data_IF_630248446596
#
_entry.id   IF_630248446596
#
_cell.length_a   1.000
_cell.length_b   1.000
_cell.length_c   1.000
_cell.angle_alpha   90.00
_cell.angle_beta   90.00
_cell.angle_gamma   90.00
#
_symmetry.space_group_name_H-M   'P 1'
#
loop_
_entity.id
_entity.type
_entity.pdbx_description
1 polymer ?
#
# COMPACT_ATOMS: atom_id res chain seq x y z
N UNK A 1 46.14 -0.30 -3.82
CA UNK A 1 45.04 -0.94 -3.96
C UNK A 1 45.07 -2.09 -5.47
N UNK A 2 45.28 -1.90 -6.90
CA UNK A 2 46.05 -3.29 -6.93
C UNK A 2 46.95 -4.17 -6.72
N UNK A 3 47.96 -4.00 -6.13
CA UNK A 3 48.97 -4.80 -5.25
C UNK A 3 48.66 -5.47 -4.14
N UNK A 4 47.67 -4.88 -3.62
CA UNK A 4 46.48 -5.63 -1.85
C UNK A 4 46.06 -6.49 -2.48
N UNK A 5 45.38 -6.66 -3.37
CA UNK A 5 44.58 -7.21 -4.17
C UNK A 5 45.26 -8.72 -4.73
N UNK A 6 46.70 -8.81 -4.90
CA UNK A 6 47.37 -9.90 -5.05
C UNK A 6 47.95 -10.63 -4.30
N UNK A 7 47.74 -10.05 -2.82
CA UNK A 7 48.27 -11.02 -1.53
C UNK A 7 47.35 -11.89 -1.20
N UNK A 8 46.22 -12.13 -1.17
CA UNK A 8 45.07 -12.49 -0.58
C UNK A 8 44.67 -13.86 -1.83
N UNK A 9 45.30 -14.88 -0.59
CA UNK A 9 45.73 -16.22 -1.27
C UNK A 9 44.23 -17.08 -1.44
N UNK A 10 44.96 -18.02 -2.63
CA UNK A 10 43.62 -18.48 -3.32
C UNK A 10 42.76 -19.53 -2.88
N UNK A 11 42.89 -19.44 -1.44
CA UNK A 11 41.97 -20.20 -0.30
C UNK A 11 40.58 -20.13 0.17
N UNK A 12 40.31 -18.51 -0.36
CA UNK A 12 39.13 -18.03 0.80
C UNK A 12 37.85 -17.64 0.02
N UNK A 13 38.02 -18.04 -1.58
CA UNK A 13 36.97 -17.63 -2.71
C UNK A 13 35.80 -18.57 -2.36
N UNK A 14 35.81 -19.53 -1.77
CA UNK A 14 34.43 -19.94 -1.98
C UNK A 14 33.23 -19.50 -1.35
N UNK A 15 33.42 -19.22 -0.13
CA UNK A 15 32.86 -18.01 0.82
C UNK A 15 32.17 -16.43 0.47
N UNK A 16 33.16 -15.78 -0.54
CA UNK A 16 32.74 -14.28 -0.71
C UNK A 16 31.52 -14.14 -1.43
N UNK A 17 30.34 -13.46 -0.88
CA UNK A 17 29.10 -13.56 -2.07
C UNK A 17 29.20 -12.45 -3.05
N UNK A 18 30.55 -11.37 -3.14
CA UNK A 18 30.74 -10.96 -4.20
C UNK A 18 31.38 -11.67 -5.60
N UNK A 19 31.67 -12.90 -5.43
CA UNK A 19 32.22 -13.44 -6.91
C UNK A 19 31.89 -13.70 -8.18
N UNK A 20 30.61 -13.75 -7.97
CA UNK A 20 29.79 -13.46 -9.35
C UNK A 20 30.00 -11.75 -9.66
N UNK A 21 30.04 -10.68 -8.77
CA UNK A 21 30.24 -9.13 -9.48
C UNK A 21 31.97 -9.12 -9.41
N UNK A 22 32.36 -10.19 -9.23
CA UNK A 22 33.98 -10.04 -9.34
C UNK A 22 34.24 -10.58 -10.87
N UNK A 23 33.93 -11.87 -11.19
CA UNK A 23 33.76 -12.36 -12.51
C UNK A 23 32.72 -11.50 -13.53
N UNK A 24 31.64 -10.55 -13.21
CA UNK A 24 31.24 -9.80 -14.06
C UNK A 24 31.91 -8.49 -14.66
N UNK A 25 32.79 -7.85 -13.21
CA UNK A 25 33.59 -7.40 -13.79
C UNK A 25 35.01 -7.44 -14.78
N UNK A 26 35.48 -7.92 -14.46
CA UNK A 26 36.91 -8.81 -14.98
C UNK A 26 36.28 -8.87 -17.14
N UNK A 27 34.84 -8.97 -17.11
CA UNK A 27 34.67 -9.04 -18.40
C UNK A 27 34.45 -7.37 -19.01
N UNK A 28 34.55 -6.53 -18.36
CA UNK A 28 34.23 -5.00 -18.68
C UNK A 28 35.57 -4.28 -18.83
N UNK A 29 35.58 -3.19 -20.13
CA UNK A 29 36.87 -2.45 -19.81
C UNK A 29 36.79 -1.56 -18.94
N UNK A 30 38.05 -1.07 -18.70
CA UNK A 30 38.51 -0.01 -17.30
C UNK A 30 37.13 1.32 -17.31
N UNK A 31 36.95 1.52 -18.51
CA UNK A 31 36.27 3.10 -18.72
C UNK A 31 34.32 2.30 -18.07
N UNK A 32 33.88 1.26 -18.55
CA UNK A 32 32.85 0.73 -18.18
C UNK A 32 32.52 0.37 -16.73
N UNK A 33 34.08 0.02 -16.47
CA UNK A 33 33.66 -0.02 -14.48
C UNK A 33 33.56 1.72 -14.36
N UNK A 34 34.37 2.38 -14.24
CA UNK A 34 34.42 3.63 -13.65
C UNK A 34 32.89 3.99 -13.98
N UNK A 35 32.47 3.66 -15.04
CA UNK A 35 31.12 4.06 -15.31
C UNK A 35 29.99 3.69 -14.59
N UNK A 36 30.23 2.22 -14.49
CA UNK A 36 29.29 1.51 -13.81
C UNK A 36 28.98 2.09 -12.16
N UNK A 37 30.62 2.20 -11.53
CA UNK A 37 30.50 3.27 -10.22
C UNK A 37 30.28 4.47 -9.98
N UNK A 38 30.24 5.09 -11.25
CA UNK A 38 30.16 6.44 -11.15
C UNK A 38 28.44 6.08 -11.21
N UNK A 39 27.96 5.92 -11.70
CA UNK A 39 26.41 5.43 -11.74
C UNK A 39 25.74 4.49 -10.12
N UNK A 40 26.12 3.89 -9.64
CA UNK A 40 25.88 3.53 -8.71
C UNK A 40 26.20 4.08 -7.26
N UNK A 41 27.10 5.29 -7.33
CA UNK A 41 27.70 6.63 -6.59
C UNK A 41 26.06 7.31 -6.63
N UNK A 42 26.03 7.89 -8.04
CA UNK A 42 24.77 8.77 -8.30
C UNK A 42 23.27 8.06 -7.60
N UNK A 43 23.47 7.15 -7.41
CA UNK A 43 22.17 6.19 -7.00
C UNK A 43 21.74 6.17 -5.68
N UNK A 44 23.21 5.46 -5.37
CA UNK A 44 23.04 5.86 -3.56
C UNK A 44 23.19 7.61 -2.98
N UNK A 45 23.89 8.22 -3.68
CA UNK A 45 23.31 9.80 -3.07
C UNK A 45 22.44 10.46 -3.68
N UNK A 46 21.86 9.70 -4.62
CA UNK A 46 20.27 10.49 -4.77
C UNK A 46 19.10 10.23 -3.65
N UNK A 47 19.41 8.91 -3.85
CA UNK A 47 18.24 8.17 -2.30
C UNK A 47 18.62 8.89 -1.05
N UNK A 48 19.75 9.15 -1.18
CA UNK A 48 19.68 9.47 0.15
C UNK A 48 19.63 10.90 0.64
N UNK A 49 19.91 11.93 -0.72
CA UNK A 49 19.03 12.88 -0.59
C UNK A 49 17.93 13.18 -0.83
N UNK A 50 16.52 11.57 -1.21
CA UNK A 50 15.70 11.48 -1.41
C UNK A 50 15.02 11.11 0.02
N UNK A 51 15.91 10.61 0.97
CA UNK A 51 15.52 10.53 2.16
C UNK A 51 15.93 11.37 3.16
N UNK A 52 16.46 12.20 3.11
CA UNK A 52 17.03 13.29 3.87
C UNK A 52 15.44 14.51 3.88
N UNK A 53 15.23 14.82 2.09
CA UNK A 53 14.37 15.15 1.79
C UNK A 53 13.08 14.96 2.77
N UNK A 54 12.54 13.43 2.38
CA UNK A 54 11.77 13.27 3.00
C UNK A 54 11.33 13.32 5.00
N UNK A 55 12.62 13.00 4.98
CA UNK A 55 12.39 12.82 6.44
C UNK A 55 12.13 14.98 6.87
N UNK A 56 12.75 15.59 6.19
CA UNK A 56 12.51 16.87 6.70
C UNK A 56 11.93 17.77 6.34
N UNK A 57 11.14 17.64 5.39
CA UNK A 57 10.30 18.20 4.25
C UNK A 57 8.72 17.59 4.46
N UNK A 58 9.06 16.49 4.91
CA UNK A 58 8.00 15.53 4.72
C UNK A 58 7.80 14.43 3.38
N UNK A 59 6.86 13.67 3.65
CA UNK A 59 5.99 13.03 2.49
C UNK A 59 4.87 13.44 1.53
N UNK A 60 3.90 14.17 2.10
CA UNK A 60 2.77 14.74 2.13
C UNK A 60 2.79 15.07 0.60
N UNK A 61 2.04 14.58 -0.77
CA UNK A 61 1.85 15.21 -1.95
C UNK A 61 1.24 16.98 -1.63
N UNK A 62 1.86 17.88 -1.56
CA UNK A 62 1.08 18.90 -1.26
C UNK A 62 0.05 19.27 -2.58
N UNK A 63 -0.69 19.99 -2.30
CA UNK A 63 -2.20 20.34 -2.90
C UNK A 63 -2.28 20.74 -4.90
N UNK A 64 -0.71 21.76 -4.29
CA UNK A 64 -0.34 21.75 -5.85
C UNK A 64 0.41 20.83 -6.64
N UNK A 65 0.73 19.87 -5.69
CA UNK A 65 1.74 18.77 -6.56
C UNK A 65 0.68 17.99 -6.94
N UNK A 66 -0.33 17.79 -6.48
CA UNK A 66 -1.51 16.87 -7.03
C UNK A 66 -2.50 17.66 -7.89
N UNK A 67 -2.52 18.32 -7.71
CA UNK A 67 -2.99 19.01 -8.90
C UNK A 67 -2.44 19.33 -10.20
N UNK A 68 -1.32 19.48 -10.34
CA UNK A 68 -0.12 19.44 -11.13
C UNK A 68 -0.04 17.57 -11.59
N UNK A 69 -0.02 16.54 -11.13
CA UNK A 69 -0.06 14.99 -11.33
C UNK A 69 -1.79 15.03 -12.17
N UNK A 70 -2.44 15.99 -11.61
CA UNK A 70 -3.76 15.77 -12.02
C UNK A 70 -3.66 16.48 -13.95
N UNK A 71 -4.69 16.03 -14.72
CA UNK A 71 -4.88 16.71 -15.85
C UNK A 71 -5.80 18.03 -15.07
N UNK A 72 -5.57 19.37 -16.20
CA UNK A 72 -6.22 20.63 -15.69
C UNK A 72 -7.67 20.43 -15.19
N UNK A 73 -8.91 19.90 -15.98
CA UNK A 73 -9.92 19.72 -16.12
C UNK A 73 -10.32 18.50 -14.76
N UNK A 74 -9.49 18.39 -13.70
CA UNK A 74 -9.41 17.45 -12.75
C UNK A 74 -10.04 18.07 -11.15
N UNK A 75 -9.82 19.35 -11.39
CA UNK A 75 -9.55 20.71 -10.38
C UNK A 75 -8.80 20.26 -9.23
N UNK A 76 -9.13 20.38 -7.80
CA UNK A 76 -8.17 20.22 -6.92
C UNK A 76 -8.52 19.40 -6.20
N UNK A 77 -7.60 18.88 -5.07
CA UNK A 77 -7.67 17.45 -5.09
C UNK A 77 -8.97 16.34 -4.20
N UNK A 78 -9.70 17.27 -3.15
CA UNK A 78 -10.87 17.66 -2.60
C UNK A 78 -11.89 17.16 -3.76
N UNK A 79 -12.15 18.13 -4.90
CA UNK A 79 -12.99 18.21 -6.08
C UNK A 79 -12.38 16.72 -6.96
N UNK A 80 -11.73 16.51 -7.10
CA UNK A 80 -11.69 14.92 -7.28
C UNK A 80 -12.27 13.70 -6.90
N UNK A 81 -12.28 13.74 -5.66
CA UNK A 81 -13.33 12.87 -4.91
C UNK A 81 -14.68 13.53 -4.70
N UNK A 82 -14.82 14.73 -4.61
CA UNK A 82 -16.53 15.51 -4.34
C UNK A 82 -17.04 15.79 -5.79
N UNK A 83 -16.33 15.96 -6.83
CA UNK A 83 -17.52 15.88 -8.21
C UNK A 83 -17.61 14.67 -8.43
N UNK A 84 -18.95 14.64 -8.03
CA UNK A 84 -20.09 13.17 -8.21
C UNK A 84 -19.76 12.89 -9.71
N UNK A 85 -19.80 13.74 -10.58
CA UNK A 85 -19.85 13.02 -11.99
C UNK A 85 -18.56 12.73 -12.21
N UNK A 86 -17.53 12.25 -11.45
CA UNK A 86 -16.54 11.03 -12.07
C UNK A 86 -16.94 9.19 -11.34
N UNK A 87 -18.05 9.30 -10.24
CA UNK A 87 -18.75 8.02 -10.68
C UNK A 87 -20.11 7.76 -11.20
N UNK A 88 -21.01 9.22 -11.60
CA UNK A 88 -21.79 9.36 -12.51
C UNK A 88 -21.72 9.27 -13.75
N UNK A 89 -20.82 10.26 -14.37
CA UNK A 89 -20.59 10.82 -15.57
C UNK A 89 -19.57 9.22 -16.35
N UNK A 90 -18.97 8.89 -15.73
CA UNK A 90 -17.97 7.86 -17.11
C UNK A 90 -17.57 5.95 -16.65
N UNK A 91 -18.79 5.60 -16.01
CA UNK A 91 -18.89 4.48 -15.76
C UNK A 91 -17.74 3.88 -14.95
N UNK A 92 -17.58 4.39 -14.12
CA UNK A 92 -16.80 3.55 -12.70
C UNK A 92 -17.42 2.24 -12.91
N UNK A 93 -17.11 1.10 -12.42
CA UNK A 93 -17.31 -0.30 -12.47
C UNK A 93 -18.40 -0.04 -11.19
N UNK A 94 -18.80 0.83 -10.15
CA UNK A 94 -20.08 0.76 -9.10
C UNK A 94 -20.55 1.77 -9.29
N UNK A 95 -22.06 2.25 -9.95
CA UNK A 95 -22.29 3.40 -9.52
C UNK A 95 -22.98 3.71 -8.38
N UNK A 96 -22.82 4.76 -7.66
CA UNK A 96 -23.28 4.83 -6.13
C UNK A 96 -25.15 4.57 -6.50
N UNK A 97 -25.73 5.59 -7.61
CA UNK A 97 -27.03 6.00 -8.18
C UNK A 97 -27.60 4.44 -8.37
N UNK A 98 -26.95 3.59 -8.63
CA UNK A 98 -27.21 1.89 -9.12
C UNK A 98 -27.68 1.27 -7.60
N UNK A 99 -27.26 1.95 -6.44
CA UNK A 99 -27.30 0.93 -5.03
C UNK A 99 -28.74 0.33 -4.87
N UNK A 100 -29.91 0.95 -5.14
CA UNK A 100 -31.36 0.36 -4.72
C UNK A 100 -31.31 -1.04 -5.76
N UNK A 101 -31.33 -0.58 -6.97
CA UNK A 101 -31.56 -1.49 -8.39
C UNK A 101 -30.34 -3.07 -7.55
N UNK A 102 -29.09 -2.53 -7.35
CA UNK A 102 -28.01 -3.64 -7.09
C UNK A 102 -28.66 -4.34 -5.99
N UNK A 103 -28.98 -3.41 -5.01
CA UNK A 103 -29.42 -4.60 -3.57
C UNK A 103 -30.64 -5.02 -3.70
N UNK A 104 -31.44 -5.06 -4.58
CA UNK A 104 -32.89 -5.77 -4.79
C UNK A 104 -32.73 -6.79 -5.56
N UNK A 105 -31.36 -6.38 -6.90
CA UNK A 105 -30.65 -8.08 -7.76
C UNK A 105 -30.36 -8.58 -6.41
N UNK A 106 -29.46 -8.82 -5.84
CA UNK A 106 -28.81 -9.83 -4.81
C UNK A 106 -30.11 -10.09 -4.06
N UNK A 107 -30.72 -9.11 -3.20
CA UNK A 107 -32.26 -9.52 -2.74
C UNK A 107 -33.02 -10.84 -3.21
N UNK A 108 -33.08 -10.56 -4.52
CA UNK A 108 -33.84 -11.60 -5.35
C UNK A 108 -33.00 -12.78 -6.14
N UNK A 109 -31.70 -12.57 -6.38
CA UNK A 109 -30.99 -13.48 -6.93
C UNK A 109 -30.35 -14.33 -6.11
N UNK A 110 -29.29 -13.87 -5.51
CA UNK A 110 -28.73 -13.62 -4.34
C UNK A 110 -28.98 -14.16 -2.83
N UNK A 111 -29.94 -14.25 -2.13
CA UNK A 111 -30.79 -13.93 -0.53
C UNK A 111 -29.45 -14.61 0.13
N UNK A 112 -28.98 -15.72 0.16
CA UNK A 112 -28.42 -16.43 0.78
C UNK A 112 -26.90 -16.06 1.02
N UNK A 113 -26.45 -15.04 -0.29
CA UNK A 113 -24.96 -14.29 0.04
C UNK A 113 -24.99 -12.94 1.15
N UNK A 114 -26.49 -12.51 1.48
CA UNK A 114 -26.53 -11.87 2.31
C UNK A 114 -25.91 -11.99 3.61
N UNK A 115 -26.61 -12.81 4.06
CA UNK A 115 -25.79 -13.59 5.45
C UNK A 115 -24.26 -13.59 5.73
N UNK A 116 -23.41 -14.37 4.62
CA UNK A 116 -22.45 -14.40 4.78
C UNK A 116 -21.60 -12.85 4.15
N UNK A 117 -22.38 -12.42 3.72
CA UNK A 117 -21.41 -10.88 3.56
C UNK A 117 -21.56 -10.25 4.71
N UNK A 118 -22.55 -10.22 5.52
CA UNK A 118 -22.61 -9.27 6.73
C UNK A 118 -21.84 -9.79 7.53
N UNK A 119 -22.15 -11.53 8.12
CA UNK A 119 -20.59 -11.79 9.15
C UNK A 119 -19.85 -11.74 8.55
N UNK A 120 -18.95 -11.54 7.25
CA UNK A 120 -17.61 -11.57 7.05
C UNK A 120 -17.10 -9.69 7.09
N UNK A 121 -18.51 -8.96 7.14
CA UNK A 121 -18.21 -7.40 7.45
C UNK A 121 -18.21 -6.86 9.13
N UNK A 122 -18.74 -7.70 9.94
CA UNK A 122 -18.52 -7.92 10.89
C UNK A 122 -17.36 -8.88 11.48
N UNK A 123 -16.64 -9.39 10.90
CA UNK A 123 -15.18 -10.16 11.48
C UNK A 123 -14.40 -8.73 11.16
N UNK A 124 -15.00 -8.10 10.25
CA UNK A 124 -13.67 -7.26 10.03
C UNK A 124 -13.40 -5.74 10.87
N UNK A 125 -15.14 -5.62 11.46
CA UNK A 125 -14.90 -4.32 12.48
C UNK A 125 -14.96 -5.02 13.73
N UNK A 126 -14.52 -6.01 13.81
CA UNK A 126 -14.07 -6.83 14.63
C UNK A 126 -11.93 -7.10 14.50
N UNK A 127 -11.80 -6.70 13.48
CA UNK A 127 -10.19 -6.78 13.15
C UNK A 127 -9.92 -8.50 13.00
N UNK A 128 -10.59 -9.32 12.78
CA UNK A 128 -10.46 -10.67 12.43
C UNK A 128 -10.20 -11.11 10.60
N UNK A 129 -9.06 -11.48 10.49
CA UNK A 129 -8.76 -12.05 9.24
C UNK A 129 -8.30 -13.58 9.02
N UNK A 130 -8.78 -13.90 8.05
CA UNK A 130 -8.03 -15.20 7.46
C UNK A 130 -7.25 -14.79 6.08
N UNK A 131 -5.61 -14.69 5.92
CA UNK A 131 -4.89 -14.04 5.13
C UNK A 131 -3.97 -15.01 4.49
N UNK A 132 -3.52 -15.02 3.42
CA UNK A 132 -2.66 -16.23 2.84
C UNK A 132 -3.19 -17.73 3.69
N UNK A 133 -4.23 -17.91 3.93
CA UNK A 133 -4.58 -19.04 4.66
C UNK A 133 -4.11 -19.65 5.94
N UNK A 134 -3.63 -18.33 6.97
CA UNK A 134 -3.73 -18.77 8.60
C UNK A 134 -4.33 -19.21 8.59
N UNK A 135 -5.56 -19.44 8.59
CA UNK A 135 -7.30 -19.46 9.35
C UNK A 135 -7.19 -17.85 10.26
N UNK A 136 -8.38 -17.74 10.37
CA UNK A 136 -9.39 -16.39 11.36
C UNK A 136 -7.97 -16.13 12.61
N UNK A 137 -7.45 -14.73 12.12
CA UNK A 137 -6.37 -14.53 13.33
C UNK A 137 -7.17 -13.11 13.43
N UNK A 138 -7.36 -12.94 15.38
CA UNK A 138 -7.71 -11.84 15.70
C UNK A 138 -6.23 -10.75 15.85
N UNK A 139 -6.21 -9.65 15.15
CA UNK A 139 -5.25 -8.19 15.24
C UNK A 139 -5.67 -7.63 16.18
N UNK A 140 -6.17 -7.49 17.15
CA UNK A 140 -6.68 -6.59 18.46
C UNK A 140 -7.16 -5.57 17.82
N UNK A 141 -7.40 -4.75 19.14
CA UNK A 141 -7.97 -3.16 18.99
C UNK A 141 -7.63 -2.32 17.81
N UNK A 142 -6.18 -2.42 17.46
CA UNK A 142 -5.39 -1.57 16.89
C UNK A 142 -4.73 -2.14 15.93
N UNK A 143 -4.79 -2.10 14.65
CA UNK A 143 -4.25 -3.31 13.56
C UNK A 143 -2.71 -2.94 13.26
N UNK A 144 -1.21 -3.53 13.93
CA UNK A 144 0.00 -3.22 13.59
C UNK A 144 -0.10 -3.75 11.67
N UNK A 145 0.21 -2.74 11.12
CA UNK A 145 -0.04 -2.96 9.53
C UNK A 145 1.84 -3.23 9.04
N UNK A 146 2.62 -3.56 9.95
CA UNK A 146 3.94 -3.78 9.67
C UNK A 146 4.24 -4.92 10.66
N UNK A 147 3.43 -5.75 10.98
CA UNK A 147 3.70 -6.89 11.64
C UNK A 147 3.44 -8.31 10.62
N UNK A 148 3.84 -9.30 10.94
CA UNK A 148 3.93 -10.65 10.19
C UNK A 148 3.33 -11.11 11.87
N UNK A 149 1.94 -11.42 11.62
CA UNK A 149 1.41 -12.15 12.88
C UNK A 149 1.43 -13.39 12.83
N UNK A 150 2.08 -14.27 11.58
CA UNK A 150 2.14 -15.41 11.69
C UNK A 150 3.28 -15.96 12.24
N UNK A 151 4.48 -14.89 12.52
CA UNK A 151 5.96 -15.31 12.85
C UNK A 151 5.88 -14.39 14.26
N UNK A 152 5.38 -13.19 14.37
CA UNK A 152 5.61 -11.90 15.39
C UNK A 152 6.78 -10.86 14.79
N UNK A 153 7.01 -11.02 13.89
CA UNK A 153 8.42 -10.23 13.16
C UNK A 153 7.67 -8.95 12.96
N UNK A 154 8.49 -7.62 12.96
CA UNK A 154 7.84 -6.54 12.81
C UNK A 154 9.16 -5.74 12.11
N UNK A 155 8.33 -4.92 10.82
CA UNK A 155 8.80 -4.24 9.62
C UNK A 155 9.12 -2.70 10.90
N UNK A 156 10.07 -2.18 10.45
CA UNK A 156 10.63 -0.82 10.93
C UNK A 156 9.61 0.34 10.09
N UNK A 157 8.04 1.04 10.28
CA UNK A 157 8.14 1.56 10.05
C UNK A 157 8.50 3.53 9.27
N UNK A 158 9.28 2.89 10.10
CA UNK A 158 10.29 4.72 9.63
C UNK A 158 11.90 4.27 8.85
N UNK A 159 11.84 3.04 8.56
CA UNK A 159 13.02 2.79 7.47
C UNK A 159 12.54 3.19 6.43
N UNK A 160 12.85 3.78 5.60
CA UNK A 160 12.75 4.43 4.10
C UNK A 160 12.80 2.75 3.28
N UNK A 161 12.29 3.38 2.30
CA UNK A 161 11.61 1.85 1.49
C UNK A 161 11.99 1.83 0.67
N UNK A 162 12.79 2.92 -0.48
CA UNK A 162 13.71 2.82 -1.13
C UNK A 162 15.22 1.81 -1.05
N UNK A 163 15.27 1.94 0.56
CA UNK A 163 16.42 1.41 1.64
C UNK A 163 16.17 -0.33 1.93
N UNK A 164 14.81 0.12 1.96
CA UNK A 164 14.41 -1.13 2.84
C UNK A 164 14.21 -2.56 2.31
N UNK A 165 15.37 -3.90 3.22
CA UNK A 165 15.25 -5.49 2.55
C UNK A 165 14.22 -5.70 3.34
N UNK A 166 12.95 -6.44 2.82
CA UNK A 166 12.55 -7.17 3.41
C UNK A 166 12.55 -8.89 3.19
N UNK A 167 12.94 -9.64 2.35
CA UNK A 167 13.44 -11.20 2.21
C UNK A 167 14.85 -11.88 3.02
N UNK A 168 14.99 -10.82 3.99
CA UNK A 168 16.62 -10.94 4.24
C UNK A 168 16.16 -11.51 5.80
N UNK A 169 15.00 -11.79 5.88
CA UNK A 169 14.88 -11.79 7.83
C UNK A 169 14.41 -13.75 7.59
N UNK A 170 14.66 -14.48 8.06
CA UNK A 170 14.50 -15.92 8.06
C UNK A 170 13.13 -16.33 8.90
N UNK A 171 12.17 -16.57 8.15
CA UNK A 171 11.01 -17.19 8.61
C UNK A 171 9.91 -15.81 8.57
N UNK A 172 10.33 -14.75 8.63
CA UNK A 172 9.53 -13.43 8.12
C UNK A 172 8.71 -13.36 7.06
N UNK A 173 7.77 -13.41 6.98
CA UNK A 173 7.11 -13.63 5.68
C UNK A 173 6.05 -11.91 5.58
N UNK A 174 7.30 -10.96 4.21
CA UNK A 174 6.35 -9.74 4.06
C UNK A 174 5.23 -9.51 3.43
N UNK A 175 4.93 -11.20 3.06
CA UNK A 175 2.87 -10.98 2.30
C UNK A 175 2.03 -10.50 3.05
N UNK A 176 2.46 -10.96 4.16
CA UNK A 176 1.48 -10.86 5.84
C UNK A 176 0.95 -9.59 5.61
N UNK A 177 2.05 -7.96 5.91
CA UNK A 177 1.16 -7.02 6.09
C UNK A 177 1.17 -5.99 4.81
N UNK A 178 1.81 -6.75 3.58
CA UNK A 178 1.33 -6.47 2.46
C UNK A 178 -0.32 -6.78 2.37
N UNK A 179 -0.26 -8.09 1.82
CA UNK A 179 -1.63 -8.93 1.90
C UNK A 179 -2.98 -7.91 3.03
N UNK A 180 -2.88 -7.09 4.19
CA UNK A 180 -3.63 -6.67 4.71
C UNK A 180 -3.59 -5.30 4.36
N UNK A 181 -2.23 -4.71 4.20
CA UNK A 181 -2.49 -3.60 3.27
C UNK A 181 -2.57 -3.45 2.18
N UNK A 182 -3.03 -4.46 1.30
CA UNK A 182 -4.38 -4.31 0.20
C UNK A 182 -5.21 -3.60 0.15
N UNK A 183 -5.58 -4.09 1.47
CA UNK A 183 -7.46 -3.37 1.59
C UNK A 183 -8.51 -4.17 0.95
N UNK A 184 -8.28 -5.56 0.00
CA UNK A 184 -9.41 -6.20 -0.54
C UNK A 184 -10.78 -6.38 0.38
N UNK A 185 -10.46 -6.66 1.65
CA UNK A 185 -11.77 -6.19 2.30
C UNK A 185 -12.78 -5.28 2.23
N UNK A 186 -12.39 -4.02 1.80
CA UNK A 186 -13.03 -3.13 2.10
C UNK A 186 -14.56 -2.87 0.75
N UNK A 187 -14.03 -3.77 0.02
CA UNK A 187 -15.41 -4.01 -1.17
C UNK A 187 -16.50 -5.02 -0.13
N UNK A 188 -15.91 -5.88 0.99
CA UNK A 188 -17.03 -6.24 1.90
C UNK A 188 -17.78 -5.63 2.62
N UNK A 189 -17.04 -4.79 3.30
CA UNK A 189 -17.71 -3.80 3.89
C UNK A 189 -18.61 -2.72 3.28
N UNK A 190 -18.36 -2.32 2.23
CA UNK A 190 -19.34 -1.53 1.58
C UNK A 190 -20.64 -2.09 1.11
N UNK A 191 -20.31 -3.80 0.50
CA UNK A 191 -21.76 -4.57 0.31
C UNK A 191 -22.36 -4.76 1.44
N UNK A 192 -21.87 -4.92 2.46
CA UNK A 192 -22.69 -4.78 3.80
C UNK A 192 -23.18 -3.79 4.72
N UNK A 193 -22.33 -2.63 3.98
CA UNK A 193 -23.35 -1.40 4.00
C UNK A 193 -24.49 -1.17 3.26
N UNK A 194 -24.41 -1.05 2.41
CA UNK A 194 -25.59 -1.17 0.51
C UNK A 194 -26.22 -2.44 1.42
N UNK A 195 -26.29 -3.29 1.56
CA UNK A 195 -27.27 -4.36 1.80
C UNK A 195 -28.05 -3.82 3.17
N UNK A 196 -27.32 -3.02 4.42
CA UNK A 196 -27.98 -3.11 5.40
C UNK A 196 -28.45 -2.01 5.89
N UNK A 197 -27.65 -0.52 5.33
CA UNK A 197 -27.72 0.54 5.66
C UNK A 197 -26.64 0.78 7.34
N UNK A 198 -26.27 -0.06 7.68
CA UNK A 198 -25.76 0.06 9.05
C UNK A 198 -24.47 0.63 8.63
N UNK A 199 -24.01 1.83 9.26
CA UNK A 199 -23.22 3.45 9.55
C UNK A 199 -22.00 2.82 10.12
N UNK A 200 -21.94 1.32 11.03
CA UNK A 200 -20.82 1.23 11.47
C UNK A 200 -19.80 0.37 10.49
N UNK A 201 -20.28 0.10 8.87
CA UNK A 201 -19.41 -0.51 8.06
C UNK A 201 -18.71 0.68 7.09
N UNK A 202 -19.56 1.99 7.46
CA UNK A 202 -18.86 3.49 7.13
C UNK A 202 -17.96 4.11 7.84
N UNK A 203 -18.15 3.43 8.51
CA UNK A 203 -17.49 4.04 9.92
C UNK A 203 -15.95 3.42 10.35
N UNK A 204 -15.92 2.07 9.99
CA UNK A 204 -14.69 1.13 10.32
C UNK A 204 -13.99 1.27 8.94
N UNK A 205 -14.76 1.58 8.04
CA UNK A 205 -13.83 1.86 6.51
C UNK A 205 -13.12 3.44 6.71
N UNK A 206 -13.39 4.26 6.87
CA UNK A 206 -12.80 5.74 7.53
C UNK A 206 -11.79 5.36 8.47
N UNK A 207 -12.21 4.84 9.70
CA UNK A 207 -11.42 4.43 10.50
C UNK A 207 -10.02 3.24 10.29
N UNK A 208 -10.14 2.33 9.77
CA UNK A 208 -8.54 1.91 8.85
C UNK A 208 -7.86 2.54 8.19
N UNK A 209 -8.64 3.39 7.55
CA UNK A 209 -8.05 3.88 6.14
C UNK A 209 -7.09 5.13 6.96
N UNK A 210 -7.79 6.03 7.59
CA UNK A 210 -7.21 7.24 8.47
C UNK A 210 -5.89 6.44 9.32
N UNK A 211 -6.36 5.28 10.44
CA UNK A 211 -5.18 4.46 10.92
C UNK A 211 -4.21 4.40 9.97
N UNK A 212 -4.48 3.64 9.10
CA UNK A 212 -3.36 3.21 7.84
C UNK A 212 -2.53 4.27 7.60
N UNK A 213 -3.15 5.39 6.76
CA UNK A 213 -2.46 6.95 6.91
C UNK A 213 -1.35 7.25 7.91
N UNK A 214 -2.01 7.04 8.91
CA UNK A 214 -1.04 7.90 10.05
C UNK A 214 0.08 6.66 10.08
N UNK A 215 -0.10 5.14 10.00
CA UNK A 215 0.94 4.51 10.22
C UNK A 215 1.63 4.29 9.31
N UNK A 216 1.84 4.59 8.13
CA UNK A 216 2.02 4.50 6.79
C UNK A 216 2.52 5.56 6.26
N UNK A 217 3.11 6.62 6.49
CA UNK A 217 3.62 7.51 6.25
C UNK A 217 4.51 7.38 4.23
N UNK A 218 3.46 8.15 3.07
CA UNK A 218 4.44 7.99 2.14
C UNK A 218 6.28 7.99 1.96
N UNK A 219 6.61 6.48 1.38
CA UNK A 219 8.24 6.55 1.20
C UNK A 219 8.53 5.82 2.50
N UNK A 220 7.74 5.14 3.41
CA UNK A 220 8.51 4.64 4.62
C UNK A 220 7.97 3.60 5.11
N UNK A 221 8.63 2.47 5.83
CA UNK A 221 7.87 1.60 5.62
C UNK A 221 7.87 0.35 4.73
N UNK A 222 7.72 -0.92 4.64
CA UNK A 222 7.83 -2.27 4.14
C UNK A 222 6.44 -2.25 3.42
N UNK A 223 5.46 -1.40 3.61
CA UNK A 223 4.17 -1.49 2.61
C UNK A 223 4.40 -0.05 1.30
N UNK A 224 5.40 0.26 1.26
CA UNK A 224 5.50 1.05 0.63
C UNK A 224 7.30 0.95 -0.29
N UNK A 225 8.08 -0.69 -0.10
CA UNK A 225 8.38 -1.09 -0.39
C UNK A 225 8.62 -1.73 -2.12
N UNK A 226 7.39 -1.89 -2.26
CA UNK A 226 6.98 -2.69 -3.59
C UNK A 226 5.67 -1.89 -4.19
N UNK A 227 6.31 -1.14 -5.45
CA UNK A 227 5.43 -0.40 -6.75
C UNK A 227 3.74 -1.02 -6.40
N UNK A 228 4.20 -2.76 -6.89
CA UNK A 228 3.11 -3.27 -7.08
C UNK A 228 1.79 -3.12 -5.94
N UNK A 229 2.22 -3.35 -4.59
CA UNK A 229 1.40 -3.59 -4.03
C UNK A 229 0.92 -2.04 -3.58
N UNK A 230 1.21 -0.74 -3.65
CA UNK A 230 0.77 0.77 -3.92
C UNK A 230 -0.10 0.84 -4.66
N UNK A 231 -0.19 0.05 -5.98
CA UNK A 231 -1.64 0.14 -7.29
C UNK A 231 -2.52 -0.64 -7.15
N UNK A 232 -2.13 -1.41 -6.46
CA UNK A 232 -3.36 -2.75 -5.95
C UNK A 232 -4.01 -1.98 -4.62
N UNK A 233 -3.28 -1.23 -3.74
CA UNK A 233 -3.98 -0.13 -2.46
C UNK A 233 -4.71 0.62 -2.89
N UNK A 234 -4.19 1.49 -4.31
CA UNK A 234 -4.90 2.84 -4.51
C UNK A 234 -6.34 2.09 -5.28
N UNK A 235 -6.42 1.21 -5.97
CA UNK A 235 -7.15 0.40 -6.30
C UNK A 235 -8.71 0.15 -5.48
N UNK A 236 -8.06 -0.26 -4.59
CA UNK A 236 -9.26 -0.94 -3.60
C UNK A 236 -9.89 0.29 -3.03
N UNK A 237 -8.80 0.91 -2.60
CA UNK A 237 -9.30 1.86 -1.47
C UNK A 237 -10.14 3.46 -2.47
N UNK A 238 -10.27 2.98 -3.68
CA UNK A 238 -11.22 3.71 -4.74
C UNK A 238 -12.49 2.60 -4.80
N UNK A 239 -12.02 1.44 -4.98
CA UNK A 239 -13.35 0.50 -5.30
C UNK A 239 -14.10 0.55 -3.88
N UNK A 240 -13.41 0.97 -2.77
CA UNK A 240 -14.10 1.29 -1.24
C UNK A 240 -15.10 1.99 -1.22
N UNK A 241 -14.33 3.19 -1.19
CA UNK A 241 -14.52 4.66 -1.41
C UNK A 241 -15.90 4.59 -2.23
N UNK A 242 -15.80 4.08 -3.43
CA UNK A 242 -17.54 4.19 -4.33
C UNK A 242 -18.85 3.95 -3.59
N UNK A 243 -18.12 2.62 -2.37
CA UNK A 243 -19.91 2.14 -1.82
C UNK A 243 -20.10 3.24 -0.90
N UNK A 244 -18.91 4.24 -0.46
CA UNK A 244 -19.37 5.08 0.71
C UNK A 244 -19.18 6.47 0.71
N UNK A 245 -19.35 6.49 -1.02
CA UNK A 245 -19.52 8.53 -1.49
C UNK A 245 -20.32 8.93 -0.68
N UNK A 246 -21.61 8.74 -0.64
CA UNK A 246 -22.86 9.18 -0.01
C UNK A 246 -22.74 9.10 1.73
N UNK A 247 -21.74 8.05 2.27
CA UNK A 247 -21.87 8.09 3.83
C UNK A 247 -21.61 9.33 4.40
N UNK A 248 -22.39 9.52 5.27
CA UNK A 248 -21.76 10.65 6.24
C UNK A 248 -20.72 11.01 7.11
N UNK A 249 -19.97 9.86 7.24
CA UNK A 249 -18.77 9.35 7.60
C UNK A 249 -17.84 9.78 6.79
N UNK A 250 -17.85 9.79 5.38
CA UNK A 250 -16.68 9.75 4.22
C UNK A 250 -16.72 12.13 4.18
N UNK A 251 -16.17 12.49 5.00
CA UNK A 251 -15.99 13.70 5.27
C UNK A 251 -15.29 14.45 4.20
N UNK A 252 -15.23 15.38 3.93
CA UNK A 252 -14.22 16.33 3.08
C UNK A 252 -12.90 16.43 3.54
N UNK A 253 -12.78 16.40 4.76
CA UNK A 253 -11.24 16.41 5.39
C UNK A 253 -10.91 14.81 5.02
N UNK A 254 -11.69 13.81 5.22
CA UNK A 254 -11.17 12.60 4.67
C UNK A 254 -10.72 12.19 3.23
N UNK A 255 -11.54 12.69 2.57
CA UNK A 255 -11.46 12.74 0.80
C UNK A 255 -9.96 13.65 0.85
N UNK A 256 -9.65 14.69 1.16
CA UNK A 256 -8.77 15.54 0.88
C UNK A 256 -7.42 14.31 1.51
N UNK A 257 -7.45 13.48 2.98
CA UNK A 257 -6.31 13.25 3.29
C UNK A 257 -6.11 11.54 2.77
N UNK A 258 -7.54 11.46 2.16
CA UNK A 258 -7.60 10.02 0.74
C UNK A 258 -6.56 10.19 0.05
N UNK A 259 -7.25 11.48 -1.01
CA UNK A 259 -6.33 11.87 -1.88
C UNK A 259 -5.09 12.19 -1.75
N UNK A 260 -4.20 12.60 -1.31
CA UNK A 260 -3.10 13.06 -0.51
C UNK A 260 -2.14 11.90 -0.21
N UNK A 261 -2.74 10.61 -0.36
CA UNK A 261 -2.18 9.58 0.29
C UNK A 261 -2.16 8.47 -0.31
N UNK A 262 -3.06 8.48 -1.74
CA UNK A 262 -3.03 7.66 -2.73
C UNK A 262 -1.64 7.57 -3.67
#
# INVERSE_FOLDING_TARGET
MIEFVKSLGTNDMKRNPFRSDYQRLRRLSPRRVVAAVGRKGRFVLGRLAAEIQARALGTGIGDRDLQAACRPEAGDAGTLLTNGGWFCHRGFFLDPGARCRAVESVRLIYPEAIPATVDAAERICAHRFDLLGSGLTELGPQIDWHRDFKRGYRWNPRAFSAGLRYGNVIGADVKVPWELSRFQHLATLGKAYWLTSDDRYATEFVAQLTHWMAENPPQFGVNWACTMEVAIRAFNWLWGYAFFHDAPQVTPAFRRALAGSL
#
